data_IF_937404010698
#
_entry.id   IF_937404010698
#
_cell.length_a   1.000
_cell.length_b   1.000
_cell.length_c   1.000
_cell.angle_alpha   90.00
_cell.angle_beta   90.00
_cell.angle_gamma   90.00
#
_symmetry.space_group_name_H-M   'P 1'
#
loop_
_entity.id
_entity.type
_entity.pdbx_description
1 polymer ?
#
# COMPACT_ATOMS: atom_id res chain seq x y z
N UNK A 1 1.79 13.55 4.96
CA UNK A 1 3.05 13.81 3.24
C UNK A 1 2.60 14.37 2.38
N UNK A 2 1.36 14.45 2.31
CA UNK A 2 1.30 15.47 1.03
C UNK A 2 0.93 17.18 1.60
N UNK A 3 0.51 17.18 2.30
CA UNK A 3 0.09 18.65 2.85
C UNK A 3 1.42 18.88 3.53
N UNK A 4 2.64 18.40 3.59
CA UNK A 4 3.39 18.72 4.36
C UNK A 4 4.80 18.97 3.31
N UNK A 5 4.82 17.98 2.41
CA UNK A 5 5.68 18.26 0.78
C UNK A 5 4.94 19.11 -0.30
N UNK A 6 3.51 19.78 0.24
CA UNK A 6 2.99 20.80 -0.89
C UNK A 6 2.43 19.71 -1.94
N UNK A 7 2.67 18.50 -2.06
CA UNK A 7 1.88 17.97 -3.26
C UNK A 7 0.26 17.71 -3.05
N UNK A 8 -0.38 16.49 -4.24
CA UNK A 8 -1.63 16.40 -4.32
C UNK A 8 -1.59 15.11 -3.24
N UNK A 9 -2.53 14.68 -2.88
CA UNK A 9 -3.27 13.14 -2.47
C UNK A 9 -2.52 12.19 -3.31
N UNK A 10 -1.98 10.73 -2.69
CA UNK A 10 -2.39 9.75 -3.47
C UNK A 10 -3.51 9.10 -4.83
N UNK A 11 -4.29 10.03 -4.45
CA UNK A 11 -6.05 9.56 -5.06
C UNK A 11 -5.82 11.16 -6.69
N UNK A 12 -4.84 11.93 -6.50
CA UNK A 12 -4.45 13.40 -7.64
C UNK A 12 -3.64 12.81 -9.01
N UNK A 13 -3.80 13.59 -9.76
CA UNK A 13 -2.95 13.47 -11.03
C UNK A 13 -0.86 14.07 -10.04
N UNK A 14 -0.45 13.52 -10.90
CA UNK A 14 1.11 12.85 -10.43
C UNK A 14 1.37 12.98 -9.18
N UNK A 15 0.05 12.63 -8.35
CA UNK A 15 0.66 11.84 -6.71
C UNK A 15 0.87 11.39 -6.13
N UNK A 16 2.21 10.62 -6.64
CA UNK A 16 3.36 9.89 -6.85
C UNK A 16 4.34 10.80 -6.01
N UNK A 17 4.78 10.38 -5.03
CA UNK A 17 6.17 11.17 -4.24
C UNK A 17 7.54 10.90 -4.66
N UNK A 18 7.46 9.89 -5.36
CA UNK A 18 9.11 9.79 -5.92
C UNK A 18 8.93 9.78 -7.68
N UNK A 19 7.55 9.75 -8.49
CA UNK A 19 7.72 9.44 -9.54
C UNK A 19 6.73 10.22 -10.21
N UNK A 20 7.00 11.01 -11.73
CA UNK A 20 6.35 11.30 -12.39
C UNK A 20 4.66 10.80 -13.44
N UNK A 21 4.69 9.68 -12.42
CA UNK A 21 3.41 9.19 -12.90
C UNK A 21 2.07 9.81 -13.38
N UNK A 22 1.58 9.94 -14.09
CA UNK A 22 0.03 11.34 -14.33
C UNK A 22 -0.86 10.60 -13.41
N UNK A 23 -0.67 9.81 -13.83
CA UNK A 23 -2.29 8.59 -13.30
C UNK A 23 -3.57 9.18 -14.32
N UNK A 24 -4.63 8.15 -14.06
CA UNK A 24 -5.39 8.02 -14.61
C UNK A 24 -7.02 8.09 -13.97
N UNK A 25 -8.00 8.59 -14.48
CA UNK A 25 -9.20 8.89 -13.91
C UNK A 25 -9.80 7.14 -14.27
N UNK A 26 -9.90 6.25 -13.47
CA UNK A 26 -10.55 5.06 -13.34
C UNK A 26 -11.81 4.77 -11.93
N UNK A 27 -13.14 4.92 -12.75
CA UNK A 27 -13.94 4.27 -11.71
C UNK A 27 -14.20 5.30 -10.66
N UNK A 28 -13.77 6.76 -10.69
CA UNK A 28 -14.51 7.80 -9.92
C UNK A 28 -13.51 7.86 -8.96
N UNK A 29 -11.80 7.81 -9.41
CA UNK A 29 -10.82 8.22 -8.55
C UNK A 29 -9.44 8.07 -9.68
N UNK A 30 -8.62 8.73 -8.98
CA UNK A 30 -7.31 8.50 -10.07
C UNK A 30 -6.68 7.36 -9.65
N UNK A 31 -6.33 6.77 -10.45
CA UNK A 31 -5.21 5.76 -10.69
C UNK A 31 -4.05 5.45 -11.13
N UNK A 32 -3.25 4.55 -10.56
CA UNK A 32 -2.07 4.41 -11.53
C UNK A 32 -2.13 3.03 -12.00
N UNK A 33 -2.36 3.23 -13.20
CA UNK A 33 -2.18 1.71 -13.71
C UNK A 33 -0.38 1.37 -14.25
N UNK A 34 -0.62 0.01 -14.58
CA UNK A 34 0.69 -0.66 -14.66
C UNK A 34 1.35 0.05 -16.07
N UNK A 35 2.26 0.92 -16.36
CA UNK A 35 2.99 1.50 -17.56
C UNK A 35 3.64 0.59 -18.36
N UNK A 36 3.80 0.57 -19.70
CA UNK A 36 5.21 0.01 -20.53
C UNK A 36 6.46 0.06 -19.70
N UNK A 37 6.35 1.22 -20.13
CA UNK A 37 7.72 1.97 -19.35
C UNK A 37 7.47 2.58 -18.10
N UNK A 38 9.08 2.22 -17.09
CA UNK A 38 8.62 3.11 -15.80
C UNK A 38 8.69 4.76 -15.83
N UNK A 39 7.95 5.82 -15.49
CA UNK A 39 7.72 6.91 -14.99
C UNK A 39 9.19 7.32 -14.83
N UNK A 40 9.23 8.93 -15.55
CA UNK A 40 10.90 9.28 -14.65
C UNK A 40 10.62 9.71 -13.14
N UNK A 41 11.46 9.26 -12.47
CA UNK A 41 11.71 9.65 -11.10
C UNK A 41 11.59 11.31 -10.53
N UNK A 42 11.04 11.79 -9.72
CA UNK A 42 11.22 12.86 -9.18
C UNK A 42 12.28 13.06 -9.03
N UNK A 43 13.25 14.64 -9.00
CA UNK A 43 14.62 14.74 -8.75
C UNK A 43 14.02 16.01 -7.91
N UNK A 44 15.01 16.53 -6.87
CA UNK A 44 15.07 17.52 -6.06
C UNK A 44 14.52 18.87 -6.61
N UNK A 45 15.95 18.73 -7.88
CA UNK A 45 15.97 20.16 -8.78
C UNK A 45 14.73 20.41 -9.39
N UNK A 46 14.24 19.40 -10.15
CA UNK A 46 12.44 19.59 -10.84
C UNK A 46 11.52 19.53 -9.83
N UNK A 47 11.41 19.16 -8.41
CA UNK A 47 10.28 19.91 -7.66
C UNK A 47 10.66 21.04 -7.05
N UNK A 48 11.66 21.73 -6.49
CA UNK A 48 11.62 23.03 -6.80
C UNK A 48 11.53 23.82 -7.84
N UNK A 49 11.82 23.34 -8.83
CA UNK A 49 11.24 24.45 -10.03
C UNK A 49 9.78 24.41 -10.03
N UNK A 50 8.79 22.57 -9.59
CA UNK A 50 7.30 22.57 -9.78
C UNK A 50 7.15 23.22 -8.74
N UNK A 51 7.85 23.72 -8.00
CA UNK A 51 7.03 24.29 -6.32
C UNK A 51 7.47 26.07 -6.89
N UNK A 52 8.01 26.27 -7.02
CA UNK A 52 8.23 27.87 -7.80
C UNK A 52 7.16 28.23 -9.27
N UNK A 53 7.04 27.38 -9.85
CA UNK A 53 6.21 27.69 -10.99
C UNK A 53 4.65 27.28 -10.18
N UNK A 54 4.03 26.67 -9.20
CA UNK A 54 3.11 26.76 -9.04
C UNK A 54 2.46 27.65 -7.48
N UNK A 55 3.75 28.45 -7.47
CA UNK A 55 3.63 29.20 -6.46
C UNK A 55 3.21 30.73 -7.37
N UNK A 56 3.92 31.41 -8.65
CA UNK A 56 3.73 31.56 -9.06
C UNK A 56 2.52 32.10 -10.08
N UNK A 57 2.11 30.84 -10.62
CA UNK A 57 0.59 30.49 -11.81
C UNK A 57 -0.42 30.56 -10.53
N UNK A 58 -0.19 29.78 -9.33
CA UNK A 58 -1.64 29.71 -8.19
C UNK A 58 -2.16 28.36 -8.74
N UNK A 59 -1.21 27.61 -9.76
CA UNK A 59 -1.74 26.46 -10.17
C UNK A 59 -0.93 24.89 -9.66
N UNK A 60 -1.44 23.98 -10.10
CA UNK A 60 -0.83 23.39 -9.86
C UNK A 60 -0.15 22.30 -11.00
N UNK A 61 1.30 22.11 -10.42
CA UNK A 61 1.92 21.96 -11.56
C UNK A 61 2.91 20.73 -11.11
N UNK A 62 2.67 19.85 -12.15
CA UNK A 62 2.72 18.04 -12.34
C UNK A 62 2.80 17.31 -10.31
N UNK A 63 1.40 17.85 -10.36
CA UNK A 63 1.04 17.37 -8.41
C UNK A 63 1.64 18.23 -7.28
N UNK A 64 2.54 19.31 -7.85
CA UNK A 64 2.83 20.22 -6.71
C UNK A 64 2.22 21.47 -6.51
N UNK A 65 1.28 21.42 -5.10
CA UNK A 65 0.60 22.84 -5.70
C UNK A 65 1.08 23.45 -4.66
N UNK A 66 1.58 23.61 -4.15
CA UNK A 66 2.82 24.94 -3.04
C UNK A 66 3.91 24.37 -2.63
N UNK A 67 4.75 25.52 -2.04
CA UNK A 67 6.33 25.52 -1.49
C UNK A 67 5.73 25.12 -0.07
N UNK A 68 6.59 23.78 -0.45
CA UNK A 68 6.84 23.02 0.95
C UNK A 68 8.06 23.53 1.96
N UNK A 69 7.30 23.93 2.98
CA UNK A 69 8.13 24.50 4.11
C UNK A 69 9.57 24.01 4.51
N UNK A 70 9.73 22.49 4.26
CA UNK A 70 10.91 21.82 4.53
C UNK A 70 12.05 21.85 3.60
N UNK A 71 11.84 22.40 2.38
CA UNK A 71 12.52 22.70 1.55
C UNK A 71 13.73 23.81 2.23
N UNK A 72 13.54 24.22 3.34
CA UNK A 72 14.25 24.98 4.59
C UNK A 72 15.43 24.59 5.61
N UNK A 73 14.80 22.64 5.19
CA UNK A 73 15.74 21.97 6.24
C UNK A 73 17.06 21.72 5.56
N UNK A 74 18.28 22.02 6.43
CA UNK A 74 19.52 21.79 6.09
C UNK A 74 19.84 20.14 5.16
N UNK A 75 20.19 19.54 4.62
CA UNK A 75 20.33 18.13 4.07
C UNK A 75 19.25 17.15 3.89
N UNK A 76 18.05 17.94 4.25
CA UNK A 76 15.98 16.93 3.63
C UNK A 76 16.33 17.22 2.32
N UNK A 77 16.85 15.86 1.58
CA UNK A 77 15.70 15.69 0.25
C UNK A 77 14.34 15.86 0.23
N UNK A 78 13.54 17.05 -0.55
CA UNK A 78 12.08 17.16 -0.39
C UNK A 78 11.66 16.19 -0.98
N UNK A 79 11.99 15.29 -1.80
CA UNK A 79 11.72 13.84 -2.97
C UNK A 79 12.10 12.38 -1.82
N UNK A 80 13.22 12.72 -1.68
CA UNK A 80 13.53 11.09 -1.01
C UNK A 80 13.85 11.05 -0.17
N UNK A 81 13.82 12.02 1.15
CA UNK A 81 13.42 12.25 2.54
C UNK A 81 12.56 11.61 3.33
N UNK A 82 11.21 11.05 2.67
CA UNK A 82 10.15 10.69 3.07
C UNK A 82 10.63 9.42 2.88
N UNK A 83 10.48 8.51 3.93
CA UNK A 83 10.19 7.45 3.98
C UNK A 83 9.02 6.96 3.75
N UNK A 84 8.77 5.33 2.75
CA UNK A 84 7.22 4.69 2.63
C UNK A 84 6.49 4.70 4.29
N UNK A 85 5.58 4.96 4.25
CA UNK A 85 4.98 4.39 5.85
C UNK A 85 4.39 2.84 5.55
N UNK A 86 4.96 1.81 6.22
CA UNK A 86 4.35 1.03 6.16
C UNK A 86 2.76 0.43 6.67
N UNK A 87 2.64 1.10 7.64
CA UNK A 87 0.85 0.82 8.31
C UNK A 87 -0.05 1.30 7.02
N UNK A 88 0.38 2.94 6.69
CA UNK A 88 -0.94 3.52 5.15
C UNK A 88 -0.71 2.95 3.89
N UNK A 89 0.78 2.71 3.72
CA UNK A 89 1.00 1.55 2.22
C UNK A 89 0.59 0.09 2.42
N UNK A 90 0.91 -0.37 3.10
CA UNK A 90 1.05 -2.34 3.19
C UNK A 90 -0.18 -2.79 3.91
N UNK A 91 -0.47 -2.46 5.06
CA UNK A 91 -1.55 -3.08 5.88
C UNK A 91 -2.63 -2.31 5.73
N UNK A 92 -2.81 -0.97 5.96
CA UNK A 92 -4.16 -0.21 5.60
C UNK A 92 -4.58 -0.05 4.48
N UNK A 93 -3.65 0.33 3.58
CA UNK A 93 -3.91 0.24 1.91
C UNK A 93 -3.50 -0.73 0.97
N UNK A 94 -2.90 -1.51 0.87
CA UNK A 94 -3.02 -2.56 0.22
C UNK A 94 -3.40 -4.03 0.69
N UNK A 95 -2.90 -4.63 2.09
CA UNK A 95 -4.02 -5.57 2.44
C UNK A 95 -5.40 -5.20 3.01
N UNK A 96 -5.47 -4.32 3.01
CA UNK A 96 -7.05 -3.98 3.41
C UNK A 96 -7.82 -3.95 1.82
N UNK A 97 -7.17 -3.25 1.24
CA UNK A 97 -7.74 -3.18 0.11
C UNK A 97 -8.00 -4.76 -0.93
N UNK A 98 -6.69 -5.38 -0.73
CA UNK A 98 -6.85 -6.77 -0.94
C UNK A 98 -8.31 -8.16 -0.69
N UNK A 99 -8.61 -7.45 1.05
CA UNK A 99 -9.23 -8.11 1.49
C UNK A 99 -10.67 -7.97 1.56
N UNK A 100 -11.04 -6.36 1.08
CA UNK A 100 -12.57 -6.20 0.54
C UNK A 100 -12.55 -6.82 -0.56
N UNK A 101 -11.77 -6.97 -1.65
CA UNK A 101 -12.12 -7.69 -3.04
C UNK A 101 -12.53 -9.11 -2.92
N UNK A 102 -11.77 -9.48 -2.12
CA UNK A 102 -12.06 -11.00 -1.57
C UNK A 102 -13.50 -11.07 -1.03
N UNK A 103 -13.75 -10.21 -0.22
CA UNK A 103 -15.08 -10.57 0.47
C UNK A 103 -16.09 -9.56 0.15
N UNK A 104 -16.07 -8.77 -0.86
CA UNK A 104 -16.73 -7.66 -1.38
C UNK A 104 -16.79 -7.54 -3.10
N UNK A 105 -16.27 -7.82 -3.49
CA UNK A 105 -16.10 -8.14 -5.33
C UNK A 105 -17.23 -9.10 -5.80
N UNK A 106 -18.63 -9.02 -5.86
CA UNK A 106 -19.31 -10.17 -5.99
C UNK A 106 -19.20 -10.34 -7.00
N UNK A 107 -19.57 -11.69 -7.67
CA UNK A 107 -19.27 -11.84 -9.15
C UNK A 107 -17.51 -12.23 -9.60
N UNK A 108 -17.22 -11.58 -9.67
CA UNK A 108 -15.67 -11.64 -9.30
C UNK A 108 -14.86 -12.69 -9.23
N UNK A 109 -13.97 -13.70 -10.13
CA UNK A 109 -13.28 -14.99 -10.09
C UNK A 109 -12.60 -15.15 -8.34
N UNK A 110 -12.23 -14.15 -7.94
CA UNK A 110 -11.53 -13.78 -6.63
C UNK A 110 -12.44 -13.90 -5.62
N UNK A 111 -14.11 -14.00 -5.59
CA UNK A 111 -14.49 -13.10 -4.94
C UNK A 111 -15.33 -15.03 -3.90
N UNK A 112 -14.50 -14.69 -2.74
CA UNK A 112 -14.78 -15.84 -1.41
C UNK A 112 -16.16 -15.13 -0.06
N UNK A 113 -16.56 -13.83 -0.70
CA UNK A 113 -17.44 -13.05 0.68
C UNK A 113 -18.96 -14.13 1.31
N UNK A 114 -19.26 -14.87 -0.15
CA UNK A 114 -20.53 -15.82 0.40
C UNK A 114 -20.23 -17.59 0.92
N UNK A 115 -18.44 -17.91 1.05
CA UNK A 115 -17.72 -18.17 2.30
C UNK A 115 -17.46 -17.83 3.53
N UNK A 116 -17.65 -16.24 3.95
CA UNK A 116 -17.13 -15.68 4.98
C UNK A 116 -17.35 -16.51 6.38
N UNK A 117 -18.32 -17.53 6.67
CA UNK A 117 -18.15 -18.35 7.53
C UNK A 117 -17.32 -19.01 8.44
N UNK A 118 -17.31 -19.74 6.74
CA UNK A 118 -15.71 -21.00 7.08
C UNK A 118 -14.74 -19.88 6.85
N UNK A 119 -14.38 -18.91 6.33
CA UNK A 119 -13.00 -18.10 6.44
C UNK A 119 -13.08 -17.77 7.88
N UNK A 120 -14.06 -17.33 8.74
CA UNK A 120 -14.26 -16.55 10.07
C UNK A 120 -13.87 -18.16 11.00
N UNK A 121 -14.38 -18.97 11.09
CA UNK A 121 -14.24 -20.44 11.82
C UNK A 121 -12.69 -20.73 11.57
N UNK A 122 -12.32 -21.06 10.56
CA UNK A 122 -10.82 -21.11 10.29
C UNK A 122 -9.75 -20.05 11.16
N UNK A 123 -10.32 -18.63 10.77
CA UNK A 123 -9.28 -17.50 11.21
C UNK A 123 -9.49 -17.67 13.48
N UNK A 124 -10.37 -17.61 13.47
CA UNK A 124 -10.70 -17.80 15.00
C UNK A 124 -9.97 -18.68 15.75
N UNK A 125 -10.33 -20.50 14.75
CA UNK A 125 -9.51 -21.76 15.08
C UNK A 125 -8.42 -21.16 14.67
N UNK A 126 -7.36 -20.08 14.43
CA UNK A 126 -6.08 -20.09 14.97
C UNK A 126 -5.69 -20.16 16.51
N UNK A 127 -4.79 -20.56 16.67
CA UNK A 127 -4.03 -20.35 18.09
C UNK A 127 -2.35 -19.58 17.60
N UNK A 128 -2.21 -18.60 17.44
CA UNK A 128 -0.60 -17.76 17.64
C UNK A 128 0.00 -18.48 18.55
N UNK A 129 1.56 -17.96 18.21
CA UNK A 129 2.20 -17.73 19.16
C UNK A 129 2.41 -16.75 19.95
N UNK A 130 2.85 -17.55 21.57
CA UNK A 130 3.27 -16.29 22.54
C UNK A 130 3.53 -14.90 21.80
N UNK A 131 4.41 -14.88 21.26
CA UNK A 131 4.82 -13.68 21.02
C UNK A 131 3.75 -12.65 19.95
N UNK A 132 3.17 -13.41 19.74
CA UNK A 132 1.42 -12.80 18.82
C UNK A 132 0.66 -12.17 19.66
N UNK A 133 0.84 -11.21 20.09
CA UNK A 133 -0.03 -10.35 21.13
C UNK A 133 -1.40 -9.89 21.37
N UNK A 134 -2.11 -10.43 20.20
CA UNK A 134 -3.45 -10.09 19.40
C UNK A 134 -4.22 -11.17 18.84
N UNK A 135 -4.89 -12.18 19.27
CA UNK A 135 -6.08 -12.87 19.08
C UNK A 135 -6.55 -12.78 17.58
N UNK A 136 -6.69 -13.75 16.74
CA UNK A 136 -7.53 -13.18 15.63
C UNK A 136 -8.82 -12.84 16.19
N UNK A 137 -9.85 -11.82 15.14
CA UNK A 137 -10.89 -11.13 15.70
C UNK A 137 -11.63 -11.80 14.49
N UNK A 138 -13.11 -11.45 14.60
CA UNK A 138 -13.58 -11.95 13.27
C UNK A 138 -13.42 -11.03 11.94
N UNK A 139 -13.59 -11.76 10.93
CA UNK A 139 -13.73 -11.15 9.83
C UNK A 139 -14.85 -10.55 9.37
N UNK A 140 -15.87 -10.68 9.80
CA UNK A 140 -17.30 -9.63 10.35
C UNK A 140 -17.13 -8.14 10.71
N UNK A 141 -15.90 -8.55 11.75
CA UNK A 141 -15.67 -6.91 12.28
C UNK A 141 -14.11 -6.25 11.80
N UNK A 142 -13.78 -6.53 10.75
CA UNK A 142 -13.01 -6.59 9.85
C UNK A 142 -12.63 -4.71 9.21
N UNK A 143 -13.63 -4.23 9.21
CA UNK A 143 -14.41 -2.67 9.32
C UNK A 143 -13.39 -2.08 10.46
N UNK A 144 -13.39 -2.34 11.42
CA UNK A 144 -12.65 -2.48 12.45
C UNK A 144 -11.18 -2.62 12.77
N UNK A 145 -11.00 -3.43 12.18
CA UNK A 145 -9.53 -3.91 12.53
C UNK A 145 -8.74 -2.71 11.96
N UNK A 146 -7.27 -2.57 13.34
CA UNK A 146 -6.18 -2.09 13.04
C UNK A 146 -5.11 -2.32 12.76
N UNK A 147 -4.34 -1.27 12.05
CA UNK A 147 -2.96 -2.02 11.49
C UNK A 147 -2.34 -3.36 11.83
N UNK A 148 -2.50 -3.37 13.23
CA UNK A 148 -1.87 -4.50 13.84
C UNK A 148 -2.47 -5.77 13.47
N UNK A 149 -3.69 -5.70 13.49
CA UNK A 149 -4.47 -6.70 12.64
C UNK A 149 -4.33 -7.39 11.49
N UNK A 150 -4.39 -6.48 10.77
CA UNK A 150 -4.27 -6.37 9.45
C UNK A 150 -2.75 -7.03 8.89
N UNK A 151 -1.63 -6.44 10.03
CA UNK A 151 -0.59 -6.99 9.69
C UNK A 151 -0.38 -8.63 9.92
N UNK A 152 -1.04 -8.93 11.22
CA UNK A 152 -0.98 -10.32 11.45
C UNK A 152 -1.74 -11.46 10.37
N UNK A 153 -2.98 -10.47 9.87
CA UNK A 153 -3.95 -11.44 8.76
C UNK A 153 -2.89 -11.31 7.66
N UNK A 154 -2.05 -10.08 7.19
CA UNK A 154 -1.18 -10.67 5.80
C UNK A 154 -0.26 -11.39 6.09
N UNK A 155 0.84 -11.10 7.43
CA UNK A 155 1.84 -12.06 7.04
C UNK A 155 1.94 -13.90 7.98
N UNK A 156 0.65 -13.76 8.51
CA UNK A 156 0.53 -15.43 9.14
C UNK A 156 -0.86 -15.61 8.89
N UNK A 157 -1.76 -14.83 8.41
CA UNK A 157 -3.16 -15.74 8.70
C UNK A 157 -3.81 -15.84 7.67
N UNK A 158 -3.80 -15.23 6.29
CA UNK A 158 -4.25 -14.81 5.31
C UNK A 158 -4.28 -16.53 4.32
N UNK A 159 -2.92 -16.68 4.12
CA UNK A 159 -2.44 -18.14 3.45
C UNK A 159 -3.01 -19.25 4.02
N UNK A 160 -2.67 -19.55 5.41
CA UNK A 160 -3.75 -20.71 5.65
C UNK A 160 -5.40 -20.41 5.90
N UNK A 161 -5.64 -19.56 5.55
CA UNK A 161 -6.79 -19.38 6.29
C UNK A 161 -8.19 -19.44 4.82
N UNK A 162 -6.96 -18.35 3.90
CA UNK A 162 -7.35 -18.66 2.29
C UNK A 162 -7.36 -19.64 2.00
N UNK A 163 -6.35 -21.21 2.09
CA UNK A 163 -6.24 -22.14 1.60
C UNK A 163 -7.69 -23.22 1.22
N UNK A 164 -7.40 -23.66 0.21
CA UNK A 164 -8.88 -24.47 -0.70
C UNK A 164 -9.86 -23.84 -0.77
N UNK A 165 -9.90 -22.22 -0.59
CA UNK A 165 -11.17 -21.58 -0.93
C UNK A 165 -11.12 -20.67 -1.44
N UNK A 166 -9.53 -19.60 -1.45
CA UNK A 166 -9.34 -18.86 -2.82
C UNK A 166 -8.99 -19.33 -3.81
N UNK A 167 -9.02 -19.09 -5.12
CA UNK A 167 -8.47 -19.82 -6.65
C UNK A 167 -6.74 -19.78 -6.43
N UNK A 168 -5.82 -20.96 -6.55
CA UNK A 168 -4.75 -20.88 -6.45
C UNK A 168 -3.91 -20.13 -7.45
N UNK A 169 -4.41 -19.45 -8.51
CA UNK A 169 -3.85 -18.53 -9.33
C UNK A 169 -3.91 -17.00 -8.26
N UNK A 170 -4.94 -16.43 -7.45
CA UNK A 170 -4.37 -15.03 -6.39
C UNK A 170 -4.06 -15.62 -5.38
N UNK A 171 -4.45 -16.48 -4.87
CA UNK A 171 -3.86 -17.35 -3.71
C UNK A 171 -2.28 -16.96 -3.63
N UNK A 172 -1.78 -17.67 -4.82
CA UNK A 172 0.11 -17.68 -5.22
C UNK A 172 0.28 -15.94 -5.28
N UNK A 173 -0.64 -15.61 -5.93
CA UNK A 173 0.06 -14.05 -6.29
C UNK A 173 -0.08 -13.31 -5.06
N UNK A 174 -0.95 -13.37 -4.35
CA UNK A 174 -1.03 -13.03 -2.77
C UNK A 174 0.44 -13.58 -1.92
N UNK A 175 0.59 -14.86 -2.41
CA UNK A 175 2.00 -15.44 -1.43
C UNK A 175 3.32 -14.55 -1.83
N UNK A 176 3.32 -14.36 -2.88
CA UNK A 176 4.27 -13.55 -2.75
C UNK A 176 4.41 -11.64 -2.36
N UNK A 177 3.17 -11.12 -1.91
CA UNK A 177 3.11 -10.16 -1.64
C UNK A 177 3.97 -10.17 0.13
N UNK A 178 3.43 -11.36 0.56
CA UNK A 178 3.29 -12.03 2.01
C UNK A 178 4.86 -12.31 2.01
N UNK A 179 5.46 -12.94 1.20
CA UNK A 179 6.37 -13.42 1.17
C UNK A 179 7.81 -11.67 1.20
N UNK A 180 7.38 -11.11 0.31
CA UNK A 180 8.16 -9.91 0.08
C UNK A 180 7.52 -8.96 1.05
N UNK A 181 7.11 -9.28 2.05
CA UNK A 181 6.97 -8.09 3.11
C UNK A 181 7.27 -8.92 4.39
N UNK A 182 7.51 -10.06 3.91
CA UNK A 182 8.15 -11.06 5.61
C UNK A 182 9.42 -10.49 5.64
N UNK A 183 10.35 -10.53 4.37
CA UNK A 183 11.88 -10.01 4.24
C UNK A 183 11.82 -9.08 4.13
N UNK A 184 11.40 -7.96 3.68
CA UNK A 184 11.48 -6.11 4.33
C UNK A 184 11.11 -6.16 5.72
N UNK A 185 10.80 -6.90 6.18
CA UNK A 185 10.74 -6.58 7.98
C UNK A 185 11.57 -7.40 8.61
N UNK A 186 12.49 -7.96 8.22
CA UNK A 186 13.83 -8.58 8.45
C UNK A 186 14.72 -7.35 9.26
N UNK A 187 15.62 -7.93 10.38
CA UNK A 187 16.29 -6.51 10.69
C UNK A 187 17.19 -6.52 9.87
N UNK A 188 18.03 -7.39 9.40
CA UNK A 188 18.95 -7.24 8.80
C UNK A 188 18.64 -7.46 6.91
N UNK A 189 18.73 -7.56 5.83
CA UNK A 189 18.13 -7.65 4.33
C UNK A 189 19.63 -7.58 4.23
N UNK A 190 19.87 -8.85 3.12
CA UNK A 190 20.93 -9.18 2.36
C UNK A 190 20.15 -9.12 0.94
N UNK A 191 21.44 -8.86 -0.13
CA UNK A 191 21.06 -8.60 -1.89
C UNK A 191 20.32 -10.11 -2.03
N UNK A 192 20.65 -11.61 -1.13
CA UNK A 192 20.25 -13.11 -1.53
C UNK A 192 19.00 -12.97 -1.63
N UNK A 193 18.71 -12.20 -0.04
CA UNK A 193 17.21 -12.39 0.58
C UNK A 193 16.06 -11.75 -0.41
N UNK A 194 16.83 -10.22 -1.36
CA UNK A 194 16.20 -9.41 -2.28
C UNK A 194 15.97 -9.74 -3.54
N UNK A 195 16.92 -10.80 -3.95
CA UNK A 195 16.29 -11.45 -5.38
C UNK A 195 15.84 -12.89 -5.10
N UNK A 196 15.44 -13.77 -4.06
CA UNK A 196 14.59 -14.91 -3.79
C UNK A 196 13.14 -14.53 -3.92
N UNK A 197 12.52 -13.00 -3.65
CA UNK A 197 11.36 -12.38 -3.80
C UNK A 197 11.02 -12.34 -5.25
#
# INVERSE_FOLDING_TARGET
RAPMQGTMQFNGYYGCNWCLHPGEWLGGCVRYPAMKDDPPERTEIQMVKDMEEAFETGTVVRGVKTVSPLINLEHFDIVWGFVPDYMHCALLGVGRQFLEYWLEGTGEDFYVGNKIAELDDKLLGVRPPKDVRRMPRSLKDRKFWKAKELENWILYYSIPVMDSILGDCYLRHWAQLVESLHVMLEKEISIIDVNAV
#
